data_IF_614650826931
#
_entry.id   IF_614650826931
#
_cell.length_a   1.000
_cell.length_b   1.000
_cell.length_c   1.000
_cell.angle_alpha   90.00
_cell.angle_beta   90.00
_cell.angle_gamma   90.00
#
_symmetry.space_group_name_H-M   'P 1'
#
loop_
_entity.id
_entity.type
_entity.pdbx_description
1 polymer ?
#
# COMPACT_ATOMS: atom_id res chain seq x y z
N UNK A 1 -16.39 6.15 6.19
CA UNK A 1 -15.30 6.08 7.16
C UNK A 1 -14.25 6.06 6.53
N UNK A 2 -12.76 6.43 6.44
CA UNK A 2 -11.96 5.89 5.72
C UNK A 2 -10.91 5.90 6.20
N UNK A 3 -10.13 4.88 5.60
CA UNK A 3 -8.71 4.61 6.07
C UNK A 3 -7.52 5.19 4.41
N UNK A 4 -6.85 6.06 5.26
CA UNK A 4 -5.65 6.26 4.13
C UNK A 4 -3.88 5.74 4.89
N UNK A 5 -3.53 4.71 3.97
CA UNK A 5 -2.34 4.92 4.45
C UNK A 5 -1.50 5.89 3.23
N UNK A 6 -0.34 6.14 4.02
CA UNK A 6 0.37 7.41 2.99
C UNK A 6 1.58 7.09 2.83
N UNK A 7 2.39 6.61 1.78
CA UNK A 7 3.52 5.78 2.05
C UNK A 7 4.42 6.36 0.47
N UNK A 8 5.64 7.59 1.50
CA UNK A 8 6.60 7.96 0.90
C UNK A 8 8.11 6.97 0.75
N UNK A 9 9.25 7.45 -0.46
CA UNK A 9 10.07 6.78 -0.32
C UNK A 9 11.00 5.43 -0.77
N UNK A 10 11.37 5.60 -1.33
CA UNK A 10 11.98 4.47 -2.01
C UNK A 10 12.62 3.37 -1.23
N UNK A 11 12.77 3.49 -0.10
CA UNK A 11 12.92 2.13 1.04
C UNK A 11 11.39 1.30 1.27
N UNK A 12 10.27 1.54 0.77
CA UNK A 12 8.97 1.47 1.42
C UNK A 12 8.88 0.47 -0.29
N UNK A 13 9.16 0.67 -1.24
CA UNK A 13 8.79 0.43 -2.59
C UNK A 13 8.83 -1.12 -2.60
N UNK A 14 9.69 -2.50 -2.04
CA UNK A 14 9.80 -3.12 -1.94
C UNK A 14 8.47 -4.18 -1.10
N UNK A 15 8.42 -3.26 0.09
CA UNK A 15 7.07 -3.76 1.22
C UNK A 15 5.73 -3.79 0.42
N UNK A 16 5.77 -2.20 -0.45
CA UNK A 16 4.39 -1.99 -0.98
C UNK A 16 3.82 -3.05 -2.22
N UNK A 17 5.07 -3.53 -3.30
CA UNK A 17 5.14 -4.24 -3.81
C UNK A 17 4.51 -5.84 -3.59
N UNK A 18 5.25 -6.35 -2.28
CA UNK A 18 4.98 -7.45 -1.94
C UNK A 18 3.29 -7.63 -0.96
N UNK A 19 2.86 -6.61 -0.74
CA UNK A 19 1.80 -6.32 0.07
C UNK A 19 0.97 -6.45 -1.44
N UNK A 20 0.85 -5.73 -2.25
CA UNK A 20 0.31 -5.67 -3.48
C UNK A 20 0.03 -6.68 -4.43
N UNK A 21 1.24 -7.49 -4.24
CA UNK A 21 0.85 -9.47 -4.46
C UNK A 21 0.39 -10.38 -3.41
N UNK A 22 -0.36 -10.15 -2.41
CA UNK A 22 -1.01 -10.78 -1.24
C UNK A 22 -0.33 -11.13 -0.71
N UNK A 23 1.17 -10.86 0.26
CA UNK A 23 1.99 -11.13 1.04
C UNK A 23 1.22 -10.55 2.54
N UNK A 24 1.28 -11.17 3.28
CA UNK A 24 0.41 -10.97 4.79
C UNK A 24 1.31 -10.07 5.45
N UNK A 25 1.44 -8.80 5.79
CA UNK A 25 1.93 -7.89 6.50
C UNK A 25 0.43 -7.30 7.62
N UNK A 26 0.81 -6.77 8.98
CA UNK A 26 -0.03 -6.02 9.31
C UNK A 26 -0.76 -4.71 8.60
N UNK A 27 -0.03 -4.09 7.68
CA UNK A 27 -1.26 -3.14 6.64
C UNK A 27 -1.58 -4.04 5.91
N UNK A 28 -1.48 -4.83 5.14
CA UNK A 28 -2.13 -5.41 4.54
C UNK A 28 -3.85 -5.85 5.22
N UNK A 29 -3.91 -6.21 6.57
CA UNK A 29 -4.96 -6.82 6.87
C UNK A 29 -5.93 -5.93 7.30
N UNK A 30 -5.51 -5.09 7.35
CA UNK A 30 -6.46 -3.58 7.33
C UNK A 30 -7.22 -3.23 6.44
N UNK A 31 -8.56 -4.03 7.18
CA UNK A 31 -9.73 -4.01 6.09
C UNK A 31 -11.33 -3.83 6.96
N UNK A 32 -11.21 -2.29 6.49
CA UNK A 32 -12.82 -1.67 7.39
C UNK A 32 -13.89 -2.64 7.02
N UNK A 33 -14.85 -2.75 8.16
CA UNK A 33 -15.91 -3.38 7.50
C UNK A 33 -16.76 -2.48 7.25
N UNK A 34 -16.49 -1.29 6.69
CA UNK A 34 -17.49 0.12 6.35
C UNK A 34 -16.42 0.62 6.01
N UNK A 35 -16.92 1.54 5.23
CA UNK A 35 -16.29 2.23 4.35
C UNK A 35 -15.15 1.80 3.27
N UNK A 36 -14.08 2.98 3.02
CA UNK A 36 -13.13 2.77 2.08
C UNK A 36 -11.60 2.48 2.84
N UNK A 37 -10.71 1.80 2.28
CA UNK A 37 -9.06 1.81 2.50
C UNK A 37 -8.57 2.30 1.19
N UNK A 38 -7.89 3.64 1.50
CA UNK A 38 -6.89 4.22 0.28
C UNK A 38 -5.82 3.92 0.73
N UNK A 39 -4.95 3.92 -0.72
CA UNK A 39 -2.93 3.93 -0.84
C UNK A 39 -2.84 5.24 -1.51
N UNK A 40 -1.98 6.18 -1.01
CA UNK A 40 -1.39 7.59 -1.67
C UNK A 40 0.76 7.26 -1.63
N UNK A 41 0.50 6.46 -2.28
CA UNK A 41 1.74 6.42 -2.48
C UNK A 41 2.78 7.63 -3.21
N UNK A 42 4.12 8.10 -2.86
CA UNK A 42 4.77 9.19 -4.05
C UNK A 42 5.53 7.49 -5.07
N UNK A 43 6.06 8.97 -5.89
CA UNK A 43 6.45 7.95 -6.86
C UNK A 43 7.85 7.18 -6.81
N UNK A 44 8.54 7.24 -5.67
CA UNK A 44 9.69 6.30 -5.25
C UNK A 44 9.01 5.13 -4.29
N UNK A 45 8.10 5.28 -4.02
CA UNK A 45 7.62 4.12 -2.83
C UNK A 45 6.65 3.05 -4.07
N UNK A 46 6.10 3.63 -5.04
CA UNK A 46 5.02 2.82 -6.28
C UNK A 46 6.23 2.16 -7.28
N UNK A 47 7.76 2.59 -7.29
CA UNK A 47 8.46 2.53 -8.27
C UNK A 47 8.81 0.82 -8.58
N UNK A 48 8.20 -0.27 -7.34
CA UNK A 48 8.21 -1.42 -8.14
C UNK A 48 6.99 -2.26 -8.50
N UNK A 49 5.82 -1.33 -8.41
CA UNK A 49 4.40 -1.42 -8.63
C UNK A 49 4.57 -1.76 -9.85
N UNK A 50 3.47 -2.97 -10.74
CA UNK A 50 3.46 -3.04 -12.15
C UNK A 50 3.05 -1.92 -13.08
N UNK A 51 3.49 -1.44 -13.88
CA UNK A 51 2.78 -0.76 -14.99
C UNK A 51 1.88 -1.20 -15.40
N UNK A 52 0.21 -0.59 -14.82
CA UNK A 52 -1.07 -1.02 -15.49
C UNK A 52 -1.23 -0.46 -17.53
#
# INVERSE_FOLDING_TARGET
RTVLFLVTGEDKAARVEEIAAGADYPAARVKPDQGELIWLLDSAAASRLPAR
#
